data_IF_904660013667
#
_entry.id   IF_904660013667
#
_cell.length_a   1.000
_cell.length_b   1.000
_cell.length_c   1.000
_cell.angle_alpha   90.00
_cell.angle_beta   90.00
_cell.angle_gamma   90.00
#
_symmetry.space_group_name_H-M   'P 1'
#
loop_
_entity.id
_entity.type
_entity.pdbx_description
1 polymer ?
#
# COMPACT_ATOMS: atom_id res chain seq x y z
N UNK A 1 26.38 -6.74 -9.42
CA UNK A 1 25.92 -5.52 -8.07
C UNK A 1 26.45 -4.39 -8.15
N UNK A 2 25.32 -3.56 -8.38
CA UNK A 2 25.48 -1.91 -8.91
C UNK A 2 24.97 -1.95 -7.42
N UNK A 3 25.39 -1.72 -6.10
CA UNK A 3 25.22 -0.64 -4.70
C UNK A 3 25.11 0.66 -5.43
N UNK A 4 23.52 1.01 -5.73
CA UNK A 4 23.24 2.48 -6.16
C UNK A 4 23.02 3.08 -4.88
N UNK A 5 23.49 4.03 -4.87
CA UNK A 5 23.52 4.84 -3.54
C UNK A 5 22.43 5.62 -3.87
N UNK A 6 21.05 5.36 -3.79
CA UNK A 6 20.12 5.79 -3.37
C UNK A 6 19.72 6.51 -2.49
N UNK A 7 19.43 7.88 -1.79
CA UNK A 7 18.97 8.21 -0.96
C UNK A 7 17.54 7.76 -0.78
N UNK A 8 17.76 7.38 0.28
CA UNK A 8 16.50 6.58 1.16
C UNK A 8 14.80 7.76 0.66
N UNK A 9 14.26 6.74 -0.54
CA UNK A 9 13.20 7.45 -1.37
C UNK A 9 12.32 7.99 -0.17
N UNK A 10 11.94 8.81 0.80
CA UNK A 10 10.63 8.88 1.65
C UNK A 10 9.76 8.56 0.65
N UNK A 11 8.63 7.83 1.30
CA UNK A 11 7.51 7.72 0.26
C UNK A 11 6.72 8.79 0.47
N UNK A 12 6.50 9.61 1.16
CA UNK A 12 5.57 11.13 0.92
C UNK A 12 6.40 12.05 -0.33
N UNK A 13 8.14 11.62 -0.93
CA UNK A 13 8.45 12.54 -1.96
C UNK A 13 7.81 12.08 -3.06
N UNK A 14 7.79 10.69 -3.12
CA UNK A 14 7.58 10.11 -4.12
C UNK A 14 5.90 10.38 -4.98
N UNK A 15 4.78 9.61 -3.11
CA UNK A 15 3.39 10.12 -3.51
C UNK A 15 3.63 12.15 -3.90
N UNK A 16 4.26 12.71 -3.30
CA UNK A 16 4.08 14.08 -4.33
C UNK A 16 4.52 14.47 -5.57
N UNK A 17 5.13 13.69 -6.00
CA UNK A 17 5.76 13.36 -6.98
C UNK A 17 4.87 12.81 -8.18
N UNK A 18 4.06 11.48 -7.95
CA UNK A 18 3.00 11.00 -8.58
C UNK A 18 1.73 12.21 -8.36
N UNK A 19 1.38 12.53 -7.30
CA UNK A 19 0.23 13.94 -7.51
C UNK A 19 0.74 15.12 -8.60
N UNK A 20 1.92 15.47 -8.81
CA UNK A 20 2.11 16.51 -9.48
C UNK A 20 2.30 16.05 -11.46
N UNK A 21 2.12 14.43 -11.22
CA UNK A 21 2.36 13.77 -12.66
C UNK A 21 0.87 13.74 -13.31
N UNK A 22 -0.43 13.22 -12.01
CA UNK A 22 -1.47 13.43 -12.14
C UNK A 22 -2.49 14.64 -12.72
N UNK A 23 -1.57 15.91 -11.98
CA UNK A 23 -2.31 17.01 -12.46
C UNK A 23 -1.20 17.57 -13.75
N UNK A 24 -0.45 17.56 -13.87
CA UNK A 24 0.07 18.23 -15.65
C UNK A 24 -0.77 16.87 -16.87
N UNK A 25 -1.35 15.04 -16.41
CA UNK A 25 -1.91 14.38 -17.24
C UNK A 25 -3.01 14.39 -16.77
N UNK A 26 -3.91 14.15 -17.06
CA UNK A 26 -5.36 14.05 -16.38
C UNK A 26 -5.67 12.75 -16.84
N UNK A 27 -5.25 12.23 -17.81
CA UNK A 27 -5.55 10.58 -18.11
C UNK A 27 -4.48 9.95 -17.44
N UNK A 28 -3.26 10.57 -16.91
CA UNK A 28 -2.64 9.28 -15.86
C UNK A 28 -3.12 9.14 -14.99
N UNK A 29 -3.73 7.90 -14.88
CA UNK A 29 -4.36 7.59 -13.44
C UNK A 29 -3.39 6.07 -12.57
N UNK A 30 -2.99 6.86 -11.69
CA UNK A 30 -2.56 5.93 -10.49
C UNK A 30 -2.32 5.69 -9.12
N UNK A 31 -2.35 4.44 -8.60
CA UNK A 31 -2.69 3.98 -7.47
C UNK A 31 -2.57 4.81 -6.31
N UNK A 32 -1.16 5.83 -6.44
CA UNK A 32 -0.47 6.47 -5.29
C UNK A 32 -1.47 8.09 -5.23
N UNK A 33 -1.84 8.42 -4.00
CA UNK A 33 -2.29 9.70 -3.75
C UNK A 33 -2.30 9.58 -2.32
N UNK A 34 -2.44 11.29 -1.88
CA UNK A 34 -2.59 11.92 -0.59
C UNK A 34 -3.86 11.60 -0.01
N UNK A 35 -5.09 11.15 -0.51
CA UNK A 35 -6.01 10.71 -0.07
C UNK A 35 -6.35 9.67 0.72
N UNK A 36 -6.87 9.79 1.71
CA UNK A 36 -7.51 9.13 3.06
C UNK A 36 -8.23 8.58 2.96
N UNK A 37 -9.32 9.15 1.36
CA UNK A 37 -10.05 7.85 1.39
C UNK A 37 -10.53 6.34 1.17
N UNK A 38 -10.99 5.62 1.39
CA UNK A 38 -10.73 4.49 0.85
C UNK A 38 -11.65 3.52 1.96
N UNK A 39 -12.09 2.17 1.79
CA UNK A 39 -12.68 1.33 2.67
C UNK A 39 -12.08 0.17 2.41
N UNK A 40 -11.76 -0.50 3.12
CA UNK A 40 -11.39 -1.63 3.92
C UNK A 40 -12.52 -2.98 3.59
N UNK A 41 -11.76 -3.47 2.22
CA UNK A 41 -13.12 -4.89 1.59
C UNK A 41 -12.59 -6.17 2.54
N UNK A 42 -14.17 -6.50 2.72
CA UNK A 42 -14.16 -8.11 3.20
C UNK A 42 -13.51 -9.02 2.39
N UNK A 43 -13.40 -10.23 3.04
CA UNK A 43 -12.95 -11.21 2.05
C UNK A 43 -13.27 -12.05 0.86
N UNK A 44 -15.11 -11.66 0.86
CA UNK A 44 -15.99 -12.25 -0.07
C UNK A 44 -15.69 -10.68 -1.35
N UNK A 45 -16.03 -9.50 -0.90
CA UNK A 45 -15.99 -8.80 -1.71
C UNK A 45 -14.27 -8.78 -2.73
N UNK A 46 -13.44 -9.12 -2.08
CA UNK A 46 -12.04 -9.55 -2.54
C UNK A 46 -12.08 -10.77 -3.69
N UNK A 47 -12.64 -11.94 -3.00
CA UNK A 47 -13.04 -13.19 -4.20
C UNK A 47 -13.84 -12.53 -5.71
N UNK A 48 -14.98 -11.75 -5.52
CA UNK A 48 -14.80 -11.28 -6.96
C UNK A 48 -14.89 -10.30 -7.48
N UNK A 49 -13.85 -9.59 -6.89
CA UNK A 49 -12.75 -8.51 -7.73
C UNK A 49 -11.41 -8.90 -7.85
N UNK A 50 -10.94 -10.17 -6.96
CA UNK A 50 -9.96 -11.05 -7.69
C UNK A 50 -9.71 -11.66 -8.85
N UNK A 51 -10.88 -12.27 -9.52
CA UNK A 51 -11.54 -12.73 -10.77
C UNK A 51 -11.40 -11.63 -11.92
N UNK A 52 -11.64 -10.39 -11.50
CA UNK A 52 -11.63 -9.21 -12.35
C UNK A 52 -10.10 -8.51 -12.19
N UNK A 53 -9.40 -8.41 -11.40
CA UNK A 53 -7.65 -8.16 -11.36
C UNK A 53 -7.13 -9.25 -12.26
N UNK A 54 -7.32 -10.43 -12.28
CA UNK A 54 -6.78 -11.61 -13.14
C UNK A 54 -7.09 -11.58 -14.68
N UNK A 55 -8.08 -11.30 -14.76
CA UNK A 55 -9.08 -11.42 -16.04
C UNK A 55 -9.07 -10.28 -17.38
N UNK A 56 -8.58 -9.06 -16.47
CA UNK A 56 -8.48 -7.61 -17.68
C UNK A 56 -7.34 -7.65 -18.59
N UNK A 57 -7.65 -8.96 -19.63
CA UNK A 57 -6.39 -8.90 -20.85
C UNK A 57 -7.35 -7.67 -22.00
N UNK A 58 -7.81 -6.66 -21.38
CA UNK A 58 -8.23 -6.19 -22.61
C UNK A 58 -8.85 -4.91 -22.13
N UNK A 59 -7.69 -3.86 -22.13
CA UNK A 59 -8.74 -2.72 -22.19
C UNK A 59 -7.99 -1.43 -21.15
N UNK A 60 -7.10 -0.76 -21.28
CA UNK A 60 -7.12 0.71 -20.24
C UNK A 60 -7.85 0.32 -19.21
N UNK A 61 -7.53 -0.24 -17.81
CA UNK A 61 -8.25 0.04 -16.71
C UNK A 61 -7.78 1.47 -16.50
N UNK A 62 -8.41 2.04 -15.36
CA UNK A 62 -8.87 3.06 -15.43
C UNK A 62 -9.06 3.66 -13.42
N UNK A 63 -7.79 3.90 -12.75
CA UNK A 63 -7.72 3.96 -11.44
C UNK A 63 -9.23 4.97 -11.04
N UNK A 64 -9.66 4.34 -10.43
CA UNK A 64 -11.35 4.53 -9.95
C UNK A 64 -12.34 3.87 -9.11
N UNK A 65 -12.96 4.39 -8.23
CA UNK A 65 -13.56 3.40 -7.00
C UNK A 65 -13.60 2.50 -7.30
N UNK A 66 -13.57 1.56 -7.90
CA UNK A 66 -13.92 0.06 -8.17
C UNK A 66 -12.21 -1.16 -8.39
N UNK A 67 -11.33 -0.02 -8.39
CA UNK A 67 -9.82 -0.68 -7.73
C UNK A 67 -9.51 -0.95 -6.78
N UNK A 68 -8.95 -2.15 -6.31
CA UNK A 68 -8.42 -2.86 -5.32
C UNK A 68 -6.87 -2.75 -5.20
N UNK A 69 -6.58 -2.44 -4.41
CA UNK A 69 -4.61 -2.55 -3.83
C UNK A 69 -5.06 -3.85 -2.37
N UNK A 70 -4.59 -4.74 -3.13
CA UNK A 70 -3.94 -5.43 -2.28
C UNK A 70 -2.98 -5.32 -1.12
N UNK A 71 -3.61 -5.72 0.21
CA UNK A 71 -1.86 -5.26 0.67
C UNK A 71 -1.86 -6.61 1.75
N UNK A 72 -0.55 -7.15 1.80
CA UNK A 72 0.26 -8.05 2.38
C UNK A 72 1.19 -7.07 3.72
N UNK A 73 0.99 -7.99 4.80
CA UNK A 73 1.67 -7.32 5.83
C UNK A 73 3.20 -8.76 6.13
N UNK A 74 3.85 -8.74 5.71
CA UNK A 74 5.04 -9.76 6.15
C UNK A 74 4.96 -9.72 7.91
N UNK A 75 5.90 -10.91 8.48
CA UNK A 75 6.13 -10.74 9.67
C UNK A 75 7.44 -9.52 9.76
N UNK A 76 7.74 -8.97 10.77
CA UNK A 76 8.76 -8.30 10.93
C UNK A 76 10.16 -8.79 11.10
N UNK A 77 10.90 -8.07 10.93
CA UNK A 77 12.28 -8.38 11.00
C UNK A 77 12.94 -8.90 12.54
N UNK A 78 12.13 -8.59 13.69
CA UNK A 78 12.06 -9.08 14.92
C UNK A 78 11.53 -10.66 15.11
N UNK A 79 11.08 -10.54 13.64
CA UNK A 79 9.76 -12.11 13.70
C UNK A 79 8.90 -12.32 14.42
N UNK A 80 7.98 -11.03 14.86
CA UNK A 80 6.39 -11.06 14.73
C UNK A 80 5.84 -11.28 14.00
N UNK A 81 4.83 -12.31 13.84
CA UNK A 81 3.79 -12.11 13.15
C UNK A 81 2.77 -11.25 12.91
N UNK A 82 2.22 -11.39 12.07
CA UNK A 82 0.67 -10.70 11.97
C UNK A 82 -0.28 -11.34 12.77
N UNK A 83 -1.58 -10.87 13.77
CA UNK A 83 -2.02 -11.92 14.27
C UNK A 83 -3.48 -12.37 13.08
N UNK A 84 -3.73 -11.07 12.34
CA UNK A 84 -4.55 -11.35 11.65
C UNK A 84 -5.42 -12.69 10.73
N UNK A 85 -5.35 -13.36 10.41
CA UNK A 85 -6.10 -14.25 9.61
C UNK A 85 -6.13 -14.51 8.13
N UNK A 86 -6.38 -12.81 8.25
CA UNK A 86 -7.82 -12.86 6.95
C UNK A 86 -6.67 -12.02 5.92
N UNK A 87 -5.27 -12.18 6.07
CA UNK A 87 -4.33 -11.62 4.94
C UNK A 87 -4.17 -12.14 3.62
N UNK A 88 -4.32 -11.76 1.95
CA UNK A 88 -3.92 -9.95 2.32
C UNK A 88 -5.65 -9.60 2.33
N UNK A 89 -5.31 -8.04 3.18
CA UNK A 89 -6.25 -7.19 2.84
C UNK A 89 -6.78 -6.39 1.67
N UNK A 90 -7.72 -5.90 1.37
CA UNK A 90 -8.73 -5.59 0.11
C UNK A 90 -8.78 -3.55 0.40
N UNK A 91 -8.16 -2.63 -0.77
CA UNK A 91 -8.43 -1.91 0.21
C UNK A 91 -9.01 -1.02 -1.47
N UNK A 92 -9.94 0.33 -1.26
CA UNK A 92 -10.53 0.95 -2.59
C UNK A 92 -9.75 2.18 -2.54
N UNK A 93 -9.03 2.72 -1.61
CA UNK A 93 -8.51 4.30 -1.48
C UNK A 93 -7.28 4.04 -2.81
N UNK A 94 -6.06 5.10 -2.17
CA UNK A 94 -4.90 5.46 -2.66
C UNK A 94 -4.28 4.77 -1.24
N UNK A 95 -2.85 4.22 -2.10
CA UNK A 95 -1.33 3.42 -1.87
C UNK A 95 -0.70 5.57 -0.96
N UNK A 96 -0.57 5.29 -0.05
CA UNK A 96 0.16 5.96 0.87
C UNK A 96 0.66 5.66 2.32
N UNK A 97 1.02 6.58 3.50
CA UNK A 97 1.92 6.68 4.29
C UNK A 97 0.80 6.13 5.43
N UNK A 98 -0.38 6.60 5.36
CA UNK A 98 -1.70 6.46 6.26
C UNK A 98 -2.51 4.96 6.05
N UNK A 99 -2.61 4.81 4.89
CA UNK A 99 -3.28 3.33 4.45
C UNK A 99 -1.82 2.21 4.77
N UNK A 100 -0.74 2.49 4.73
CA UNK A 100 0.49 1.76 5.38
C UNK A 100 0.73 1.34 6.85
N UNK A 101 0.00 2.73 7.39
CA UNK A 101 0.06 2.54 9.01
C UNK A 101 -1.20 1.50 9.40
N UNK A 102 -1.90 1.98 8.88
CA UNK A 102 -3.66 1.18 9.28
C UNK A 102 -3.55 -0.02 8.85
N UNK A 103 -2.56 -0.70 7.58
CA UNK A 103 -2.40 -1.67 7.59
C UNK A 103 -1.43 -2.79 8.51
N UNK A 104 -0.98 -2.11 9.16
CA UNK A 104 -0.26 -2.51 10.48
C UNK A 104 -1.19 -2.42 11.48
N UNK A 105 -1.76 -1.43 12.18
CA UNK A 105 -2.64 -1.73 12.89
C UNK A 105 -3.76 -3.16 12.88
N UNK A 106 -4.42 -2.92 11.29
CA UNK A 106 -5.34 -4.22 11.29
C UNK A 106 -4.05 -5.25 11.51
N UNK A 107 -3.09 -5.64 10.86
CA UNK A 107 -1.87 -6.83 10.98
C UNK A 107 -2.01 -7.31 12.11
N UNK A 108 -1.71 -6.19 13.09
CA UNK A 108 -1.53 -6.71 14.69
C UNK A 108 -2.29 -6.30 15.87
N UNK A 109 -3.71 -6.18 15.34
CA UNK A 109 -4.37 -5.84 16.13
C UNK A 109 -4.24 -4.35 17.47
N UNK A 110 -3.41 -3.75 16.90
CA UNK A 110 -3.17 -2.32 17.45
C UNK A 110 -4.34 -1.68 17.70
N UNK A 111 -4.71 -0.80 18.63
CA UNK A 111 -5.92 -0.43 19.20
C UNK A 111 -6.16 1.14 19.53
N UNK A 112 -4.73 1.66 19.22
CA UNK A 112 -3.96 2.77 19.82
C UNK A 112 -3.07 3.69 19.11
N UNK A 113 -2.99 5.12 18.97
CA UNK A 113 -2.24 6.09 18.32
C UNK A 113 -0.30 5.53 18.98
N UNK A 114 -0.70 5.59 20.31
CA UNK A 114 0.48 5.24 21.35
C UNK A 114 1.15 3.97 21.09
N UNK A 115 0.11 2.94 21.18
CA UNK A 115 0.77 1.49 21.19
C UNK A 115 1.23 1.19 19.24
N UNK A 116 0.49 1.96 18.52
CA UNK A 116 0.89 1.94 16.85
C UNK A 116 2.08 2.15 16.65
N UNK A 117 2.83 3.96 17.08
CA UNK A 117 3.76 4.28 17.10
C UNK A 117 4.48 3.51 18.10
N UNK A 118 4.65 3.16 18.87
CA UNK A 118 5.56 2.12 19.97
C UNK A 118 6.11 1.08 19.20
N UNK A 119 5.22 0.32 18.54
CA UNK A 119 5.04 -0.84 17.64
C UNK A 119 6.12 -0.43 16.46
N UNK A 120 5.99 0.67 15.24
CA UNK A 120 6.37 1.15 14.55
C UNK A 120 7.67 0.87 14.67
N UNK A 121 8.13 1.76 15.44
CA UNK A 121 9.20 2.37 15.58
C UNK A 121 10.44 0.84 16.40
N UNK A 122 9.93 0.26 16.99
CA UNK A 122 10.30 -0.80 17.42
C UNK A 122 10.71 -2.11 16.20
N UNK A 123 9.80 -2.39 15.79
CA UNK A 123 9.67 -3.40 14.77
C UNK A 123 9.87 -3.12 13.23
N UNK A 124 9.51 -1.95 12.89
CA UNK A 124 10.02 -0.91 12.10
C UNK A 124 9.49 -2.34 10.21
N UNK A 125 8.29 -2.13 10.54
CA UNK A 125 7.17 -3.04 9.67
C UNK A 125 7.51 -2.99 8.24
N UNK A 126 7.16 -3.59 7.22
CA UNK A 126 7.05 -3.41 5.60
C UNK A 126 5.68 -3.97 5.85
N UNK A 127 5.02 -2.77 4.40
CA UNK A 127 3.71 -3.34 3.94
C UNK A 127 3.48 -3.54 2.22
N UNK A 128 3.45 -4.78 1.56
CA UNK A 128 3.53 -4.94 0.12
C UNK A 128 1.87 -4.24 -0.22
N UNK A 129 2.26 -3.76 -1.53
CA UNK A 129 1.22 -3.55 -2.28
C UNK A 129 1.47 -4.42 -3.47
N UNK A 130 0.42 -4.67 -3.82
CA UNK A 130 0.04 -5.37 -5.10
C UNK A 130 -1.61 -4.49 -5.61
N UNK A 131 -1.19 -3.80 -6.68
CA UNK A 131 -2.05 -2.96 -7.42
C UNK A 131 -2.08 -3.28 -9.12
N UNK A 132 -3.31 -2.42 -9.64
CA UNK A 132 -3.46 -2.67 -10.77
C UNK A 132 -3.24 -0.75 -11.58
N UNK A 133 -3.09 -0.43 -12.06
CA UNK A 133 -3.06 0.81 -12.76
C UNK A 133 -2.89 1.50 -14.26
N UNK A 134 -2.76 2.44 -14.68
CA UNK A 134 -2.75 3.13 -16.09
C UNK A 134 -1.55 2.26 -16.47
N UNK A 135 -0.70 1.74 -16.55
CA UNK A 135 0.22 1.07 -16.81
C UNK A 135 0.19 -0.35 -16.64
N UNK A 136 -0.56 -1.09 -15.94
CA UNK A 136 -0.80 -2.24 -15.52
C UNK A 136 -0.69 -2.68 -14.34
N UNK A 137 -0.48 -4.17 -13.87
CA UNK A 137 -0.03 -4.79 -12.71
C UNK A 137 1.38 -4.10 -12.02
N UNK A 138 1.14 -3.54 -10.40
CA UNK A 138 2.42 -3.11 -10.19
C UNK A 138 2.27 -3.67 -8.68
N UNK A 139 3.72 -3.68 -8.20
CA UNK A 139 4.05 -4.27 -6.79
C UNK A 139 5.13 -2.84 -6.16
N UNK A 140 4.79 -2.55 -5.13
CA UNK A 140 5.72 -1.61 -4.20
C UNK A 140 5.36 -2.29 -2.72
N UNK A 141 6.57 -2.55 -1.93
CA UNK A 141 7.14 -2.40 -0.70
C UNK A 141 6.96 -1.53 -0.11
N UNK A 142 7.00 -1.16 0.77
CA UNK A 142 7.34 0.31 2.49
C UNK A 142 7.79 -0.02 3.29
N UNK A 143 8.74 0.51 3.66
CA UNK A 143 8.82 -0.31 5.49
C UNK A 143 8.88 1.42 5.87
N UNK A 144 8.93 1.34 7.63
CA UNK A 144 9.00 2.39 8.15
C UNK A 144 10.16 1.91 8.89
N UNK A 145 11.13 3.37 9.00
CA UNK A 145 12.49 3.65 9.21
C UNK A 145 12.73 3.63 10.54
N UNK A 146 12.18 4.24 11.63
CA UNK A 146 11.78 4.42 12.58
C UNK A 146 11.36 5.89 12.67
N UNK A 147 11.77 6.23 11.95
CA UNK A 147 10.71 7.90 11.68
C UNK A 147 9.75 8.14 10.56
N UNK A 148 9.92 7.77 9.49
CA UNK A 148 9.04 7.86 8.18
C UNK A 148 8.61 6.76 7.27
N UNK A 149 8.17 6.40 6.71
CA UNK A 149 7.83 5.68 5.47
C UNK A 149 8.78 5.69 4.03
N UNK A 150 9.60 4.63 4.09
CA UNK A 150 10.61 4.41 2.97
C UNK A 150 10.23 3.36 1.77
N UNK A 151 10.46 3.93 0.41
CA UNK A 151 10.47 2.50 -0.45
C UNK A 151 11.29 1.79 -1.19
N UNK A 152 11.20 0.40 -0.34
CA UNK A 152 12.42 -0.84 -0.41
C UNK A 152 12.74 -1.23 -2.01
#
# INVERSE_FOLDING_TARGET
>A
MKQSNFPLKKFSDFLRENEILQRHDPLFRSAFGSSKEGNLLSSWEMSFRSIGFFSSLGGRNIFGKEEVVFINVPPTETGIKPLASDLPYGWTGKINEYISELAVCWAFELLSDDETMKFLKKNKPFVDFSYLDSNGPGEITVQFNGDFWIIV
#
